data_IF_665947548590
#
_entry.id   IF_665947548590
#
_cell.length_a   1.000
_cell.length_b   1.000
_cell.length_c   1.000
_cell.angle_alpha   90.00
_cell.angle_beta   90.00
_cell.angle_gamma   90.00
#
_symmetry.space_group_name_H-M   'P 1'
#
loop_
_entity.id
_entity.type
_entity.pdbx_description
1 polymer ?
#
# COMPACT_ATOMS: atom_id res chain seq x y z
N UNK A 1 -3.81 16.25 5.67
CA UNK A 1 -3.56 15.15 6.03
C UNK A 1 -2.98 13.98 5.04
N UNK A 2 -2.68 12.85 5.27
CA UNK A 2 -1.82 12.38 4.58
C UNK A 2 -2.78 10.95 3.95
N UNK A 3 -2.52 11.04 2.87
CA UNK A 3 -3.34 9.47 2.31
C UNK A 3 -2.41 9.08 0.94
N UNK A 4 -2.25 7.56 1.09
CA UNK A 4 -1.36 7.11 0.46
C UNK A 4 0.09 7.63 0.17
N UNK A 5 0.48 7.99 1.07
CA UNK A 5 1.88 9.30 1.19
C UNK A 5 1.54 10.94 0.73
N UNK A 6 0.74 11.05 0.21
CA UNK A 6 0.49 12.38 0.04
C UNK A 6 -0.41 13.27 0.62
N UNK A 7 0.18 14.53 0.70
CA UNK A 7 -0.56 15.33 1.49
C UNK A 7 -1.30 15.94 0.14
N UNK A 8 -3.09 15.33 1.37
CA UNK A 8 -4.21 16.07 0.56
C UNK A 8 -4.97 16.91 1.48
N UNK A 9 -5.18 18.42 0.30
CA UNK A 9 -6.48 19.03 0.90
C UNK A 9 -7.66 19.23 0.72
N UNK A 10 -8.32 18.41 1.57
CA UNK A 10 -10.05 18.31 1.24
C UNK A 10 -10.84 19.10 0.69
N UNK A 11 -10.74 20.21 1.04
CA UNK A 11 -11.35 21.27 0.10
C UNK A 11 -11.07 21.64 -1.28
N UNK A 12 -9.75 21.02 -2.09
CA UNK A 12 -9.42 20.60 -3.37
C UNK A 12 -10.66 19.69 -4.02
N UNK A 13 -10.72 18.94 -3.17
CA UNK A 13 -11.67 17.71 -4.19
C UNK A 13 -13.24 18.16 -3.59
N UNK A 14 -13.52 18.34 -2.49
CA UNK A 14 -15.17 19.43 -2.16
C UNK A 14 -15.53 20.17 -3.11
N UNK A 15 -14.54 21.53 -3.88
CA UNK A 15 -14.45 22.31 -4.67
C UNK A 15 -14.27 21.58 -6.24
N UNK A 16 -13.98 20.26 -6.69
CA UNK A 16 -13.56 19.48 -7.74
C UNK A 16 -15.17 19.24 -7.61
N UNK A 17 -15.83 18.84 -6.80
CA UNK A 17 -16.50 17.89 -6.68
C UNK A 17 -18.02 18.96 -7.30
N UNK A 18 -18.26 20.13 -6.45
CA UNK A 18 -19.09 21.13 -7.00
C UNK A 18 -18.91 22.15 -7.99
N UNK A 19 -18.24 21.54 -9.05
CA UNK A 19 -17.94 22.05 -9.97
C UNK A 19 -18.65 21.09 -11.23
N UNK A 20 -18.75 19.75 -10.78
CA UNK A 20 -19.67 19.04 -11.77
C UNK A 20 -20.87 19.33 -11.44
N UNK A 21 -21.53 19.12 -13.04
CA UNK A 21 -23.08 19.67 -13.10
C UNK A 21 -23.59 18.73 -12.17
N UNK A 22 -24.96 19.14 -11.61
CA UNK A 22 -25.79 18.58 -10.75
C UNK A 22 -25.62 18.55 -9.21
N UNK A 23 -24.20 18.64 -8.68
CA UNK A 23 -23.60 18.41 -7.28
C UNK A 23 -24.08 19.67 -6.83
N UNK A 24 -24.54 19.87 -5.91
CA UNK A 24 -24.95 21.25 -5.12
C UNK A 24 -24.18 21.40 -4.02
N UNK A 25 -24.06 20.50 -3.22
CA UNK A 25 -22.77 20.60 -1.78
C UNK A 25 -22.28 19.09 -2.27
N UNK A 26 -20.87 19.15 -1.68
CA UNK A 26 -20.07 18.00 -1.27
C UNK A 26 -19.39 18.50 -0.15
N UNK A 27 -19.36 17.51 0.48
CA UNK A 27 -18.37 17.15 1.94
C UNK A 27 -16.89 15.86 1.75
N UNK A 28 -16.10 15.74 2.18
CA UNK A 28 -15.01 15.08 2.22
C UNK A 28 -14.18 14.98 3.25
N UNK A 29 -14.54 13.52 3.70
CA UNK A 29 -13.82 13.03 5.24
C UNK A 29 -12.65 11.98 4.43
N UNK A 30 -12.10 11.83 5.95
CA UNK A 30 -11.17 10.33 5.95
C UNK A 30 -11.58 9.87 6.84
N UNK A 31 -11.72 7.89 6.16
CA UNK A 31 -11.66 7.36 7.22
C UNK A 31 -11.01 5.96 7.52
N UNK A 32 -11.27 5.09 8.26
CA UNK A 32 -10.33 3.77 7.88
C UNK A 32 -11.51 3.06 6.84
N UNK A 33 -10.97 2.34 6.76
CA UNK A 33 -11.81 0.69 5.53
C UNK A 33 -11.42 0.32 6.56
N UNK A 34 -12.23 -1.09 6.09
CA UNK A 34 -12.21 -2.15 6.67
C UNK A 34 -10.96 -2.99 7.06
N UNK A 35 -10.39 -2.94 5.57
CA UNK A 35 -8.70 -3.25 5.92
C UNK A 35 -7.98 -2.56 6.32
N UNK A 36 -8.18 -0.97 7.58
CA UNK A 36 -7.67 -0.22 8.36
C UNK A 36 -7.00 0.82 7.68
N UNK A 37 -7.21 0.71 6.37
CA UNK A 37 -6.40 2.09 5.20
C UNK A 37 -7.20 3.08 5.33
N UNK A 38 -6.91 3.99 5.42
CA UNK A 38 -6.96 5.49 5.41
C UNK A 38 -7.83 5.61 3.85
N UNK A 39 -9.06 5.92 3.62
CA UNK A 39 -9.68 6.57 2.18
C UNK A 39 -10.29 7.30 2.42
N UNK A 40 -10.36 8.25 1.38
CA UNK A 40 -11.67 9.45 0.65
C UNK A 40 -13.25 8.87 0.71
N UNK A 41 -13.90 10.05 1.94
CA UNK A 41 -15.25 8.99 1.66
C UNK A 41 -15.62 10.51 1.13
N UNK A 42 -16.69 10.46 0.39
CA UNK A 42 -17.54 11.60 0.02
C UNK A 42 -19.01 11.83 -0.33
N UNK A 43 -19.40 12.84 0.44
CA UNK A 43 -21.10 12.93 0.51
C UNK A 43 -21.50 14.26 -0.82
N UNK A 44 -22.09 13.64 -1.39
CA UNK A 44 -23.08 14.73 -2.02
C UNK A 44 -24.64 14.93 -2.16
N UNK A 45 -24.59 16.36 -2.49
CA UNK A 45 -25.78 16.67 -2.41
C UNK A 45 -26.33 17.23 -3.91
N UNK A 46 -27.42 16.25 -4.54
CA UNK A 46 -28.21 16.48 -5.59
C UNK A 46 -29.59 16.37 -5.56
N UNK A 47 -29.99 17.27 -6.75
CA UNK A 47 -31.39 17.24 -6.79
C UNK A 47 -32.21 16.08 -7.37
N UNK A 48 -31.21 15.61 -8.32
CA UNK A 48 -31.59 14.50 -9.36
C UNK A 48 -31.16 12.92 -8.67
N UNK A 49 -30.80 12.30 -8.94
CA UNK A 49 -30.11 10.70 -8.97
C UNK A 49 -29.11 10.77 -9.23
N UNK A 50 -27.82 11.03 -8.62
CA UNK A 50 -26.59 10.90 -9.09
C UNK A 50 -25.65 9.72 -9.53
N UNK A 51 -25.31 9.48 -10.96
CA UNK A 51 -24.54 8.39 -11.15
C UNK A 51 -22.91 8.41 -10.69
N UNK A 52 -22.74 7.95 -9.33
CA UNK A 52 -21.62 7.86 -8.68
C UNK A 52 -20.07 7.67 -9.79
N UNK A 53 -20.46 6.70 -10.69
CA UNK A 53 -19.72 6.29 -11.53
C UNK A 53 -19.11 7.27 -12.74
N UNK A 54 -20.28 8.08 -13.02
CA UNK A 54 -20.56 9.55 -13.96
C UNK A 54 -19.21 10.15 -12.89
N UNK A 55 -19.59 10.52 -12.11
CA UNK A 55 -19.10 11.95 -10.91
C UNK A 55 -17.10 11.53 -11.03
N UNK A 56 -16.77 9.64 -10.71
CA UNK A 56 -15.69 9.31 -10.56
C UNK A 56 -15.16 9.58 -11.65
N UNK A 57 -15.52 9.41 -12.88
CA UNK A 57 -14.79 9.56 -14.30
C UNK A 57 -14.43 10.87 -14.08
N UNK A 58 -15.13 11.80 -14.02
CA UNK A 58 -15.31 13.24 -14.67
C UNK A 58 -14.45 13.75 -13.28
N UNK A 59 -14.15 13.39 -12.24
CA UNK A 59 -13.02 13.89 -11.27
C UNK A 59 -11.85 13.39 -12.15
N UNK A 60 -11.18 11.75 -12.23
CA UNK A 60 -10.20 11.37 -12.95
C UNK A 60 -9.56 12.14 -13.92
N UNK A 61 -10.07 13.23 -14.52
CA UNK A 61 -9.89 14.09 -15.75
C UNK A 61 -9.28 15.02 -15.10
N UNK A 62 -9.74 15.70 -13.85
CA UNK A 62 -9.39 16.68 -13.39
C UNK A 62 -8.57 16.80 -12.24
N UNK A 63 -8.64 15.79 -11.21
CA UNK A 63 -7.57 15.25 -10.27
C UNK A 63 -6.40 14.47 -10.16
N UNK A 64 -5.46 14.30 -10.10
CA UNK A 64 -4.76 13.12 -9.47
C UNK A 64 -5.46 11.99 -9.00
N UNK A 65 -5.06 10.79 -9.76
CA UNK A 65 -6.26 9.34 -8.82
C UNK A 65 -6.42 8.96 -7.56
N UNK A 66 -5.07 9.63 -6.50
CA UNK A 66 -5.09 9.42 -5.05
C UNK A 66 -5.71 10.52 -4.83
N UNK A 67 -6.50 11.18 -5.25
CA UNK A 67 -7.33 12.37 -4.81
C UNK A 67 -9.02 11.97 -5.28
N UNK A 68 -8.81 11.16 -5.66
CA UNK A 68 -10.44 10.68 -6.03
C UNK A 68 -11.40 10.22 -5.27
N UNK A 69 -12.23 9.98 -4.13
CA UNK A 69 -12.88 9.47 -3.29
C UNK A 69 -13.10 7.80 -3.61
N UNK A 70 -12.87 7.06 -2.65
CA UNK A 70 -12.92 5.98 -3.07
C UNK A 70 -14.26 5.36 -2.63
N UNK A 71 -14.80 6.32 -1.96
CA UNK A 71 -16.43 5.46 -1.67
C UNK A 71 -17.13 7.05 -1.02
N UNK A 72 -18.73 6.86 -2.22
CA UNK A 72 -19.23 8.45 -2.57
C UNK A 72 -20.65 8.01 -1.83
N UNK A 73 -20.91 8.76 -1.36
CA UNK A 73 -22.79 8.38 -1.00
C UNK A 73 -23.60 9.46 -1.44
N UNK A 74 -24.57 10.14 -1.83
CA UNK A 74 -25.81 10.59 -2.05
C UNK A 74 -26.70 10.82 -1.25
N UNK A 75 -26.68 12.01 -0.34
CA UNK A 75 -27.45 12.17 0.73
C UNK A 75 -28.27 13.49 0.69
N UNK A 76 -29.53 13.42 1.36
CA UNK A 76 -30.46 14.80 1.36
C UNK A 76 -29.94 16.11 2.02
N UNK A 77 -28.82 15.62 3.31
CA UNK A 77 -28.42 17.07 3.53
C UNK A 77 -27.42 16.63 4.45
N UNK A 78 -26.05 17.61 4.77
CA UNK A 78 -25.13 17.67 5.44
C UNK A 78 -25.00 17.97 6.69
N UNK A 79 -25.35 17.10 7.69
CA UNK A 79 -24.86 17.10 9.24
C UNK A 79 -24.11 18.25 9.32
N UNK A 80 -24.96 19.44 10.56
CA UNK A 80 -24.12 20.26 11.19
C UNK A 80 -23.94 20.30 12.63
N UNK A 81 -23.40 20.86 13.35
CA UNK A 81 -23.33 20.77 14.40
C UNK A 81 -23.54 22.28 14.96
N UNK A 82 -23.93 22.67 16.18
CA UNK A 82 -24.76 23.94 16.21
C UNK A 82 -23.80 24.83 16.30
N UNK A 83 -22.98 24.78 15.66
CA UNK A 83 -22.12 25.94 15.27
C UNK A 83 -21.77 26.32 13.76
N UNK A 84 -22.38 25.32 12.72
CA UNK A 84 -22.70 25.30 11.80
C UNK A 84 -21.22 24.62 11.13
N UNK A 85 -20.94 23.79 11.51
CA UNK A 85 -19.38 23.23 11.28
C UNK A 85 -20.08 21.58 11.13
N UNK A 86 -19.45 21.11 9.67
CA UNK A 86 -19.84 19.96 9.23
C UNK A 86 -19.73 18.79 10.78
N UNK A 87 -20.90 18.26 11.04
CA UNK A 87 -20.94 16.97 12.29
C UNK A 87 -20.31 15.60 12.08
N UNK A 88 -18.56 15.57 11.16
CA UNK A 88 -18.47 14.12 11.01
C UNK A 88 -18.62 12.81 12.03
N UNK A 89 -19.16 12.88 12.83
CA UNK A 89 -20.16 11.63 13.61
C UNK A 89 -21.57 11.50 13.13
N UNK A 90 -22.25 12.46 12.95
CA UNK A 90 -23.39 12.32 12.45
C UNK A 90 -23.58 11.85 11.24
N UNK A 91 -22.81 11.95 10.05
CA UNK A 91 -22.55 11.27 8.64
C UNK A 91 -22.72 9.92 8.75
N UNK A 92 -23.64 9.25 7.79
CA UNK A 92 -24.19 8.21 7.51
C UNK A 92 -22.94 7.40 6.78
N UNK A 93 -22.96 6.60 7.65
CA UNK A 93 -21.80 4.97 7.01
C UNK A 93 -21.74 4.48 6.00
N UNK A 94 -20.91 4.75 4.78
CA UNK A 94 -20.81 4.54 3.34
C UNK A 94 -20.45 3.12 3.57
N UNK A 95 -21.18 1.59 3.90
CA UNK A 95 -20.74 0.56 4.17
C UNK A 95 -20.45 0.23 2.40
N UNK A 96 -19.52 -0.61 2.12
CA UNK A 96 -18.63 -0.93 0.93
C UNK A 96 -19.49 -2.44 0.86
N UNK A 97 -21.16 -2.35 0.76
CA UNK A 97 -21.99 -3.75 0.38
C UNK A 97 -22.92 -3.16 -1.01
N UNK A 98 -22.58 -4.33 -2.00
CA UNK A 98 -23.74 -3.80 -3.05
C UNK A 98 -25.15 -4.28 -2.80
N UNK A 99 -25.28 -2.96 -3.09
CA UNK A 99 -27.14 -2.66 -2.92
C UNK A 99 -27.92 -3.45 -4.22
N UNK A 100 -27.05 -3.97 -4.78
CA UNK A 100 -27.79 -4.78 -6.23
C UNK A 100 -28.31 -6.55 -5.79
N UNK A 101 -29.25 -6.66 -6.34
CA UNK A 101 -29.05 -8.28 -5.89
C UNK A 101 -28.30 -9.07 -6.65
N UNK A 102 -27.83 -9.96 -5.24
CA UNK A 102 -26.36 -10.89 -5.50
C UNK A 102 -26.60 -11.37 -6.91
N UNK A 103 -26.11 -11.26 -7.90
CA UNK A 103 -25.63 -12.57 -8.98
C UNK A 103 -24.53 -13.18 -8.23
N UNK A 104 -25.04 -14.83 -8.82
CA UNK A 104 -24.07 -15.83 -8.96
C UNK A 104 -23.22 -15.51 -9.92
N UNK A 105 -21.50 -16.22 -9.59
CA UNK A 105 -20.61 -16.74 -10.39
C UNK A 105 -21.39 -17.83 -11.47
N UNK A 106 -21.39 -17.14 -12.72
CA UNK A 106 -21.74 -18.82 -13.79
C UNK A 106 -21.01 -19.33 -14.52
N UNK A 107 -19.60 -18.94 -14.40
CA UNK A 107 -17.83 -20.19 -14.90
C UNK A 107 -17.13 -19.95 -13.75
N UNK A 108 -16.07 -20.60 -13.70
CA UNK A 108 -14.72 -20.86 -13.39
C UNK A 108 -14.15 -19.19 -12.88
N UNK A 109 -14.21 -18.64 -14.19
CA UNK A 109 -13.41 -17.54 -13.83
C UNK A 109 -14.04 -16.16 -13.22
N UNK A 110 -15.70 -16.48 -13.44
CA UNK A 110 -16.36 -15.58 -12.68
C UNK A 110 -16.17 -15.52 -11.08
N UNK A 111 -16.05 -17.03 -10.45
CA UNK A 111 -15.72 -17.65 -9.17
C UNK A 111 -14.65 -17.09 -8.58
N UNK A 112 -13.77 -17.51 -9.17
CA UNK A 112 -12.06 -16.71 -9.08
C UNK A 112 -12.29 -15.36 -9.04
N UNK A 113 -13.07 -14.66 -9.83
CA UNK A 113 -12.65 -13.02 -9.55
C UNK A 113 -13.20 -12.25 -8.75
N UNK A 114 -14.71 -13.12 -7.74
CA UNK A 114 -15.54 -12.71 -6.69
C UNK A 114 -14.97 -13.09 -5.71
N UNK A 115 -14.07 -14.14 -5.63
CA UNK A 115 -13.24 -14.64 -4.51
C UNK A 115 -12.19 -13.51 -4.65
N UNK A 116 -11.48 -13.56 -5.05
CA UNK A 116 -10.19 -12.35 -5.17
C UNK A 116 -10.62 -11.41 -5.08
N UNK A 117 -11.79 -10.67 -5.66
CA UNK A 117 -12.33 -9.14 -5.21
C UNK A 117 -12.66 -8.99 -4.07
N UNK A 118 -13.37 -10.35 -3.12
CA UNK A 118 -13.78 -10.19 -1.79
C UNK A 118 -12.64 -10.21 -0.89
N UNK A 119 -11.60 -11.10 -1.28
CA UNK A 119 -9.83 -11.15 -0.49
C UNK A 119 -9.66 -9.49 -0.82
N UNK A 120 -9.28 -9.03 -1.87
CA UNK A 120 -8.55 -7.63 -1.72
C UNK A 120 -9.79 -6.41 -1.52
N UNK A 121 -10.67 -6.46 -1.51
CA UNK A 121 -11.70 -5.34 -1.02
C UNK A 121 -12.10 -5.32 0.01
N UNK A 122 -11.80 -5.97 0.82
CA UNK A 122 -12.38 -6.82 2.34
C UNK A 122 -13.90 -6.60 2.55
N UNK A 123 -14.35 -7.31 1.27
CA UNK A 123 -16.37 -7.55 1.67
C UNK A 123 -16.35 -8.80 1.42
N UNK A 124 -17.52 -9.07 2.40
CA UNK A 124 -18.07 -10.18 2.90
C UNK A 124 -18.33 -11.24 1.21
N UNK A 125 -18.74 -10.10 0.83
CA UNK A 125 -19.54 -11.23 -0.44
C UNK A 125 -19.11 -10.01 -1.81
N UNK A 126 -18.72 -10.98 -3.38
CA UNK A 126 -19.17 -10.09 -4.23
C UNK A 126 -19.98 -11.06 -5.43
N UNK A 127 -20.85 -10.25 -5.96
CA UNK A 127 -21.49 -11.01 -6.54
C UNK A 127 -21.42 -10.29 -8.46
N UNK A 128 -21.25 -10.90 -9.50
CA UNK A 128 -20.97 -10.99 -10.75
C UNK A 128 -21.18 -9.56 -11.34
N UNK A 129 -22.31 -8.61 -11.13
CA UNK A 129 -23.13 -7.05 -11.16
C UNK A 129 -22.27 -6.36 -10.34
N UNK A 130 -21.06 -7.10 -9.60
CA UNK A 130 -21.20 -6.05 -8.33
C UNK A 130 -19.53 -4.74 -9.26
N UNK A 131 -19.45 -3.19 -8.70
CA UNK A 131 -18.79 -2.52 -9.25
C UNK A 131 -17.33 -2.90 -8.15
N UNK A 132 -16.35 -2.47 -8.80
CA UNK A 132 -15.22 -2.89 -8.61
C UNK A 132 -14.96 -1.14 -7.20
N UNK A 133 -15.62 -0.65 -8.24
CA UNK A 133 -15.16 1.16 -7.65
C UNK A 133 -16.26 1.55 -6.29
N UNK A 134 -17.42 0.59 -6.89
CA UNK A 134 -18.37 0.59 -5.31
C UNK A 134 -18.21 0.23 -4.66
N UNK A 135 -17.27 -1.05 -4.43
CA UNK A 135 -16.40 -1.70 -3.57
C UNK A 135 -15.39 -0.84 -2.66
N UNK A 136 -15.11 -0.32 -3.13
CA UNK A 136 -13.93 1.04 -3.09
C UNK A 136 -12.34 0.25 -3.80
N UNK A 137 -12.97 -0.22 -5.06
CA UNK A 137 -11.33 -0.33 -5.45
C UNK A 137 -10.68 1.03 -6.03
N UNK A 138 -9.83 0.80 -5.97
CA UNK A 138 -8.69 1.77 -6.43
C UNK A 138 -7.19 1.02 -7.59
N UNK A 139 -6.39 2.10 -7.95
CA UNK A 139 -5.42 1.65 -8.82
C UNK A 139 -4.48 0.59 -8.05
N UNK A 140 -4.46 0.50 -6.53
CA UNK A 140 -3.52 -0.10 -5.89
C UNK A 140 -4.25 -1.64 -5.97
N UNK A 141 -5.61 -1.57 -4.98
CA UNK A 141 -6.34 -2.70 -5.33
C UNK A 141 -6.44 -3.21 -6.61
N UNK A 142 -6.77 -2.56 -7.76
CA UNK A 142 -6.56 -3.44 -9.11
C UNK A 142 -5.34 -4.40 -9.51
N UNK A 143 -4.00 -3.44 -9.29
CA UNK A 143 -2.75 -4.72 -8.88
C UNK A 143 -2.69 -5.41 -8.49
N UNK A 144 -3.01 -5.57 -7.07
CA UNK A 144 -3.44 -6.18 -6.24
C UNK A 144 -4.50 -7.57 -6.60
N UNK A 145 -5.36 -7.35 -7.39
CA UNK A 145 -6.10 -7.94 -8.20
C UNK A 145 -5.39 -8.95 -9.23
N UNK A 146 -4.91 -8.11 -10.22
CA UNK A 146 -3.97 -8.54 -11.32
C UNK A 146 -3.12 -10.17 -10.64
N UNK A 147 -2.53 -9.19 -9.86
CA UNK A 147 -0.69 -10.19 -9.21
C UNK A 147 -1.86 -11.29 -9.17
N UNK A 148 -3.28 -11.48 -7.98
CA UNK A 148 -3.43 -12.87 -7.28
C UNK A 148 -3.96 -13.30 -8.99
N UNK A 149 -4.82 -12.94 -9.61
CA UNK A 149 -5.33 -13.45 -10.55
C UNK A 149 -4.34 -14.10 -12.00
N UNK A 150 -3.02 -13.34 -11.86
CA UNK A 150 -1.92 -13.73 -12.84
C UNK A 150 -1.23 -15.21 -12.15
N UNK A 151 -1.58 -15.27 -10.30
CA UNK A 151 -1.00 -16.04 -9.51
C UNK A 151 -2.04 -17.84 -9.86
N UNK A 152 -3.42 -17.32 -10.38
CA UNK A 152 -4.22 -18.42 -10.62
C UNK A 152 -4.52 -18.99 -11.85
N UNK A 153 -3.54 -18.60 -12.98
CA UNK A 153 -3.25 -18.32 -14.27
C UNK A 153 -3.98 -17.72 -15.20
N UNK A 154 -4.67 -16.76 -14.85
CA UNK A 154 -5.45 -15.41 -15.90
C UNK A 154 -4.43 -14.28 -15.94
N UNK A 155 -4.44 -14.05 -17.23
CA UNK A 155 -4.27 -12.75 -17.43
C UNK A 155 -4.93 -11.53 -17.60
N UNK A 156 -5.01 -9.99 -16.84
CA UNK A 156 -5.76 -9.17 -17.56
C UNK A 156 -5.08 -8.00 -17.34
N UNK A 157 -4.96 -7.20 -18.55
CA UNK A 157 -4.49 -5.55 -18.13
C UNK A 157 -4.82 -4.69 -16.95
N UNK A 158 -4.28 -4.46 -16.25
CA UNK A 158 -4.92 -3.04 -15.34
C UNK A 158 -6.22 -2.09 -15.47
N UNK A 159 -5.55 -2.11 -17.05
CA UNK A 159 -6.91 -0.93 -17.69
C UNK A 159 -8.07 -1.56 -18.20
N UNK A 160 -8.34 -2.92 -17.81
CA UNK A 160 -9.38 -4.02 -17.98
C UNK A 160 -10.31 -3.55 -16.97
N UNK A 161 -9.30 -4.02 -15.50
CA UNK A 161 -10.00 -3.90 -14.56
C UNK A 161 -10.45 -2.14 -14.39
N UNK A 162 -9.43 -0.90 -14.28
CA UNK A 162 -10.42 0.18 -14.55
C UNK A 162 -11.74 0.67 -15.66
N UNK A 163 -11.27 -0.12 -16.69
CA UNK A 163 -12.43 0.74 -17.63
C UNK A 163 -13.81 -0.92 -17.58
N UNK A 164 -13.27 -1.49 -16.80
CA UNK A 164 -14.69 -2.40 -16.77
C UNK A 164 -15.34 -2.47 -15.61
N UNK A 165 -16.82 -1.90 -15.51
CA UNK A 165 -17.36 -1.69 -14.15
C UNK A 165 -17.54 -2.95 -13.31
N UNK A 166 -17.79 -4.34 -13.82
CA UNK A 166 -18.40 -5.01 -13.17
C UNK A 166 -17.70 -6.63 -13.14
N UNK A 167 -17.55 -7.34 -11.71
CA UNK A 167 -16.69 -8.63 -12.25
C UNK A 167 -17.27 -9.39 -13.33
N UNK A 168 -18.31 -9.52 -14.14
CA UNK A 168 -18.91 -10.13 -14.99
C UNK A 168 -18.31 -8.97 -16.34
N UNK A 169 -17.83 -7.86 -16.44
CA UNK A 169 -17.23 -7.16 -17.51
C UNK A 169 -15.93 -7.92 -17.61
N UNK A 170 -15.52 -7.65 -16.52
CA UNK A 170 -13.75 -7.97 -16.14
C UNK A 170 -13.43 -9.35 -16.45
N UNK A 171 -14.60 -9.90 -16.56
CA UNK A 171 -14.52 -11.46 -16.45
C UNK A 171 -14.23 -11.71 -18.40
N UNK A 172 -14.66 -10.97 -19.51
CA UNK A 172 -14.34 -10.82 -20.78
C UNK A 172 -13.55 -10.59 -21.17
N UNK A 173 -12.25 -9.53 -19.97
CA UNK A 173 -11.15 -9.39 -20.43
C UNK A 173 -9.94 -10.34 -20.44
N UNK A 174 -10.19 -11.38 -19.41
CA UNK A 174 -9.53 -12.12 -18.63
C UNK A 174 -9.07 -13.18 -19.93
N UNK A 175 -7.57 -13.46 -19.78
CA UNK A 175 -7.27 -14.85 -20.83
C UNK A 175 -6.63 -15.56 -19.79
N UNK A 176 -6.87 -17.21 -20.11
CA UNK A 176 -6.28 -17.93 -19.87
C UNK A 176 -4.73 -17.73 -19.95
N UNK A 177 -3.97 -17.69 -19.22
CA UNK A 177 -2.58 -17.73 -19.27
C UNK A 177 -1.76 -18.97 -19.44
N UNK A 178 -1.77 -19.39 -21.11
CA UNK A 178 -1.22 -20.51 -21.02
C UNK A 178 0.59 -20.66 -20.57
N UNK A 179 1.06 -19.31 -20.33
CA UNK A 179 2.15 -18.65 -19.77
C UNK A 179 1.72 -18.57 -18.22
N UNK A 180 1.47 -19.83 -17.46
CA UNK A 180 1.89 -19.61 -15.90
C UNK A 180 3.22 -19.29 -15.65
N UNK A 181 3.80 -18.18 -16.01
CA UNK A 181 5.05 -17.47 -15.74
C UNK A 181 5.46 -18.49 -14.55
N UNK A 182 6.01 -19.63 -14.77
CA UNK A 182 6.96 -19.98 -13.50
C UNK A 182 7.85 -19.66 -13.58
N UNK A 183 7.72 -18.35 -12.49
CA UNK A 183 9.19 -17.89 -11.93
C UNK A 183 9.81 -18.77 -11.33
N UNK A 184 11.01 -19.14 -11.41
CA UNK A 184 11.80 -19.88 -10.54
C UNK A 184 11.55 -19.14 -8.95
N UNK A 185 11.67 -19.94 -8.05
CA UNK A 185 11.30 -19.87 -7.06
C UNK A 185 12.45 -19.63 -5.80
N UNK A 186 14.07 -20.27 -7.32
CA UNK A 186 15.43 -20.66 -6.58
C UNK A 186 15.77 -18.87 -6.17
N UNK A 187 17.03 -18.82 -5.12
CA UNK A 187 17.89 -17.90 -4.60
C UNK A 187 17.97 -16.89 -6.20
N UNK A 188 17.90 -15.79 -6.01
CA UNK A 188 18.68 -15.00 -7.22
C UNK A 188 20.02 -14.63 -6.04
N UNK A 189 21.05 -14.23 -7.10
CA UNK A 189 21.89 -13.75 -6.98
C UNK A 189 23.33 -13.50 -7.76
N UNK A 190 24.06 -12.44 -7.58
CA UNK A 190 24.79 -11.69 -8.55
C UNK A 190 24.35 -10.68 -9.45
N UNK A 191 24.92 -10.08 -10.53
CA UNK A 191 24.39 -9.17 -11.46
C UNK A 191 23.39 -9.61 -11.82
N UNK A 192 22.24 -8.43 -11.68
CA UNK A 192 20.74 -8.52 -11.95
C UNK A 192 20.26 -7.42 -13.78
N UNK A 193 19.56 -8.04 -14.42
CA UNK A 193 19.42 -7.17 -15.43
C UNK A 193 18.90 -5.87 -15.05
N UNK A 194 18.76 -4.68 -14.98
CA UNK A 194 18.23 -3.17 -14.39
C UNK A 194 16.90 -3.35 -14.75
N UNK A 195 16.07 -2.91 -13.89
CA UNK A 195 14.54 -2.30 -14.77
C UNK A 195 14.84 -1.13 -15.16
N UNK A 196 13.44 -0.95 -15.87
CA UNK A 196 13.61 0.94 -16.28
C UNK A 196 14.36 1.83 -15.54
N UNK A 197 13.51 1.62 -14.78
CA UNK A 197 13.60 2.45 -12.88
C UNK A 197 14.39 2.65 -12.45
N UNK A 198 15.57 1.42 -11.91
CA UNK A 198 17.00 1.32 -11.96
C UNK A 198 17.79 2.21 -13.03
N UNK A 199 17.71 2.04 -14.12
CA UNK A 199 18.33 2.64 -15.44
C UNK A 199 18.51 4.21 -15.15
N UNK A 200 16.91 4.95 -15.07
CA UNK A 200 16.95 6.26 -14.77
C UNK A 200 17.77 6.75 -13.63
N UNK A 201 17.66 6.06 -12.70
CA UNK A 201 18.23 6.31 -10.89
C UNK A 201 19.24 7.49 -11.78
N UNK A 202 20.40 7.01 -12.37
CA UNK A 202 21.62 7.68 -12.27
C UNK A 202 21.14 9.17 -12.87
N UNK A 203 20.00 9.16 -13.82
CA UNK A 203 19.61 10.02 -14.53
C UNK A 203 19.40 11.46 -13.47
N UNK A 204 18.53 11.25 -12.45
CA UNK A 204 17.77 12.00 -11.30
C UNK A 204 18.64 13.17 -10.78
N UNK A 205 20.14 12.85 -10.69
CA UNK A 205 21.13 14.16 -10.40
C UNK A 205 21.07 14.27 -8.93
N UNK A 206 20.30 13.63 -8.09
CA UNK A 206 20.55 13.60 -6.76
C UNK A 206 21.57 14.04 -5.69
N UNK A 207 21.59 15.01 -5.16
CA UNK A 207 22.28 15.78 -4.57
C UNK A 207 23.18 14.72 -3.44
N UNK A 208 22.52 13.72 -2.79
CA UNK A 208 22.90 12.68 -2.47
C UNK A 208 22.35 11.39 -2.45
N UNK A 209 22.77 10.96 -3.32
CA UNK A 209 22.48 9.87 -4.15
C UNK A 209 22.19 8.55 -3.05
N UNK A 210 22.93 8.43 -2.48
CA UNK A 210 23.11 7.46 -0.90
C UNK A 210 22.28 7.18 -0.17
N UNK A 211 21.87 8.37 0.14
CA UNK A 211 20.62 8.44 1.23
C UNK A 211 19.36 8.83 0.71
N UNK A 212 18.80 8.17 -0.63
CA UNK A 212 17.30 8.58 -0.74
C UNK A 212 16.63 7.45 -0.39
N UNK A 213 16.98 7.16 1.28
CA UNK A 213 16.25 6.35 1.82
C UNK A 213 14.49 6.68 2.22
N UNK A 214 14.01 5.38 2.53
CA UNK A 214 12.90 5.33 2.82
C UNK A 214 12.52 4.38 4.38
N UNK A 215 11.81 4.63 5.28
CA UNK A 215 11.89 3.99 6.55
C UNK A 215 10.43 3.76 6.82
N UNK A 216 10.10 2.69 8.22
CA UNK A 216 9.01 2.96 9.18
C UNK A 216 10.07 2.61 10.21
N UNK A 217 8.67 2.43 11.36
CA UNK A 217 8.96 2.54 12.63
C UNK A 217 7.78 1.68 12.69
N UNK A 218 8.26 0.84 13.95
CA UNK A 218 6.84 -0.01 13.91
C UNK A 218 6.99 -0.66 15.86
N UNK A 219 5.86 -1.10 16.33
CA UNK A 219 5.80 -1.60 17.58
C UNK A 219 6.43 -3.09 17.26
N UNK A 220 7.23 -3.63 18.35
CA UNK A 220 7.55 -5.29 18.05
C UNK A 220 7.15 -6.24 20.04
N UNK A 221 6.59 -7.24 19.60
CA UNK A 221 6.24 -7.71 20.83
C UNK A 221 7.49 -8.96 21.20
N UNK A 222 9.00 -8.19 20.71
CA UNK A 222 10.31 -9.35 20.75
C UNK A 222 11.11 -8.34 21.82
N UNK A 223 11.87 -9.34 22.42
CA UNK A 223 12.48 -8.46 23.91
C UNK A 223 13.55 -8.81 23.78
N UNK A 224 14.25 -9.91 23.15
CA UNK A 224 15.67 -10.10 22.72
C UNK A 224 16.36 -9.85 21.60
N UNK A 225 17.20 -9.34 21.15
CA UNK A 225 18.37 -8.91 19.81
C UNK A 225 17.88 -9.97 19.20
N UNK A 226 18.37 -11.58 19.89
CA UNK A 226 18.29 -12.93 19.15
C UNK A 226 17.17 -12.68 18.14
N UNK A 227 16.23 -12.82 18.94
CA UNK A 227 14.63 -13.04 17.92
C UNK A 227 14.23 -11.72 17.25
N UNK A 228 15.24 -10.86 17.29
CA UNK A 228 14.41 -9.54 16.13
C UNK A 228 15.73 -10.17 15.01
N UNK A 229 17.19 -10.60 15.37
CA UNK A 229 17.65 -10.78 14.40
C UNK A 229 17.38 -12.32 13.51
N UNK A 230 16.41 -13.75 13.90
CA UNK A 230 15.74 -14.88 13.32
C UNK A 230 14.64 -14.08 12.23
N UNK A 231 14.20 -13.25 12.71
CA UNK A 231 12.72 -12.49 12.30
C UNK A 231 14.01 -11.91 10.62
N UNK A 232 14.96 -10.65 10.78
CA UNK A 232 15.50 -10.37 10.12
C UNK A 232 16.44 -11.24 9.16
N UNK A 233 16.70 -12.02 9.49
CA UNK A 233 17.45 -13.01 8.78
C UNK A 233 16.21 -13.89 7.64
N UNK A 234 15.43 -14.30 8.64
CA UNK A 234 14.16 -15.08 7.09
C UNK A 234 13.44 -13.75 6.55
N UNK A 235 13.47 -11.97 6.75
CA UNK A 235 13.16 -11.72 5.74
C UNK A 235 14.47 -11.25 4.45
N UNK A 236 15.71 -11.29 5.05
CA UNK A 236 16.53 -11.13 4.07
C UNK A 236 16.54 -11.95 3.44
N UNK A 237 16.46 -13.50 3.62
CA UNK A 237 16.67 -14.67 2.78
C UNK A 237 15.60 -14.70 2.06
N UNK A 238 14.02 -14.72 2.48
CA UNK A 238 12.98 -14.43 1.72
C UNK A 238 12.82 -13.59 0.83
N UNK A 239 13.55 -12.52 0.82
CA UNK A 239 13.29 -11.09 -0.32
C UNK A 239 15.22 -10.54 -0.64
N UNK A 240 15.20 -11.54 -2.00
CA UNK A 240 16.32 -11.26 -2.67
C UNK A 240 16.87 -9.64 -2.67
N UNK A 241 15.95 -9.07 -2.70
CA UNK A 241 16.51 -7.41 -3.17
C UNK A 241 17.04 -6.88 -2.01
N UNK A 242 16.55 -7.28 -0.63
CA UNK A 242 17.05 -6.82 0.73
C UNK A 242 18.39 -6.92 0.82
N UNK A 243 19.59 -7.95 0.03
CA UNK A 243 21.02 -8.68 -0.04
C UNK A 243 20.82 -7.24 -1.07
N UNK A 244 20.90 -6.76 -1.59
CA UNK A 244 21.34 -5.89 -2.90
C UNK A 244 22.56 -4.62 -2.91
N UNK A 245 23.05 -4.29 -3.50
CA UNK A 245 24.35 -3.73 -3.56
C UNK A 245 23.98 -3.06 -5.33
N UNK A 246 24.35 -1.68 -4.79
CA UNK A 246 23.82 -0.88 -6.55
C UNK A 246 25.49 -0.20 -6.65
N UNK A 247 26.48 -1.24 -7.57
CA UNK A 247 28.03 -0.70 -7.78
C UNK A 247 28.22 -0.28 -9.36
N UNK A 248 28.76 0.67 -9.58
CA UNK A 248 29.41 1.15 -10.89
C UNK A 248 28.28 1.07 -11.88
N UNK A 249 26.91 1.11 -11.34
CA UNK A 249 26.10 1.41 -12.46
C UNK A 249 25.45 0.13 -12.46
N UNK A 250 25.56 -0.75 -11.78
CA UNK A 250 25.00 -2.25 -12.06
C UNK A 250 24.53 -2.48 -10.61
N UNK A 251 23.39 -3.60 -10.88
CA UNK A 251 22.47 -3.84 -9.92
C UNK A 251 22.97 -5.63 -8.68
N UNK A 252 23.60 -5.62 -7.73
CA UNK A 252 23.69 -6.94 -7.81
C UNK A 252 23.59 -7.31 -6.34
N UNK A 253 22.81 -8.41 -6.64
CA UNK A 253 22.05 -9.49 -5.14
C UNK A 253 23.53 -10.05 -4.90
N UNK A 254 23.83 -10.32 -3.43
CA UNK A 254 24.51 -10.83 -2.63
C UNK A 254 23.97 -12.77 -2.37
N UNK A 255 24.37 -13.46 -2.09
CA UNK A 255 24.20 -14.76 -1.68
C UNK A 255 23.69 -14.25 -0.33
N UNK A 256 22.85 -15.41 0.16
CA UNK A 256 22.11 -15.47 1.72
C UNK A 256 23.66 -15.85 2.42
N UNK A 257 24.65 -16.71 1.95
CA UNK A 257 25.65 -17.16 3.03
C UNK A 257 26.77 -16.43 2.77
N UNK A 258 26.74 -15.35 2.26
CA UNK A 258 27.82 -14.13 2.07
C UNK A 258 27.68 -13.17 2.34
N UNK A 259 26.49 -12.31 2.45
CA UNK A 259 25.54 -11.46 2.92
C UNK A 259 25.54 -10.93 4.23
N UNK A 260 26.22 -9.62 4.29
CA UNK A 260 25.93 -9.04 5.54
C UNK A 260 24.69 -7.65 5.06
N UNK A 261 23.66 -8.83 5.10
CA UNK A 261 22.35 -8.33 4.83
C UNK A 261 21.64 -6.81 5.05
N UNK A 262 22.22 -6.83 6.80
CA UNK A 262 21.56 -5.87 7.41
C UNK A 262 22.33 -5.09 7.90
N UNK A 263 22.40 -4.20 8.71
CA UNK A 263 23.36 -3.72 10.31
C UNK A 263 21.82 -3.17 10.91
N UNK A 264 22.27 -4.03 12.63
CA UNK A 264 21.35 -4.39 13.65
C UNK A 264 21.82 -3.64 14.61
N UNK A 265 21.21 -2.50 15.34
CA UNK A 265 22.01 -1.79 16.55
C UNK A 265 20.69 -1.82 17.66
N UNK A 266 21.07 -2.02 18.65
CA UNK A 266 19.91 -2.44 20.03
C UNK A 266 20.67 -0.87 20.93
N UNK A 267 19.15 -0.30 21.12
CA UNK A 267 19.43 0.85 21.75
C UNK A 267 18.39 0.64 23.17
N UNK A 268 18.98 1.01 24.52
CA UNK A 268 18.28 1.10 25.70
C UNK A 268 17.74 2.06 26.24
N UNK A 269 16.74 2.90 25.57
CA UNK A 269 16.32 4.19 26.07
C UNK A 269 15.41 4.24 27.17
N UNK A 270 15.12 2.97 28.20
CA UNK A 270 13.77 2.85 28.81
C UNK A 270 13.61 3.48 30.08
N UNK A 271 14.71 4.28 30.16
CA UNK A 271 15.53 5.27 31.52
C UNK A 271 15.04 6.80 30.93
N UNK A 272 15.37 6.80 29.85
CA UNK A 272 15.85 8.17 29.61
C UNK A 272 14.87 9.02 28.92
N UNK A 273 14.99 9.78 29.37
CA UNK A 273 13.93 11.20 29.66
C UNK A 273 13.96 12.08 28.23
N UNK A 274 15.16 11.84 27.98
CA UNK A 274 14.86 12.30 26.12
C UNK A 274 15.19 11.55 25.10
N UNK A 275 13.97 9.91 25.22
CA UNK A 275 14.24 8.74 24.73
C UNK A 275 13.99 9.18 23.05
N UNK A 276 13.05 9.96 22.82
CA UNK A 276 12.42 10.85 21.66
C UNK A 276 13.58 11.40 20.89
N UNK A 277 14.09 12.32 21.42
CA UNK A 277 15.60 13.06 20.63
C UNK A 277 17.04 11.77 20.36
N UNK A 278 17.17 11.14 21.17
CA UNK A 278 17.77 10.25 20.69
C UNK A 278 17.42 8.92 19.72
N UNK A 279 16.28 8.84 19.86
CA UNK A 279 15.89 7.99 18.80
C UNK A 279 16.32 8.66 17.26
N UNK A 280 15.50 9.84 17.44
CA UNK A 280 15.66 10.54 16.13
C UNK A 280 16.96 10.96 15.85
N UNK A 281 18.15 11.01 16.72
CA UNK A 281 19.35 10.97 16.55
C UNK A 281 20.28 9.75 15.87
N UNK A 282 19.39 8.49 16.68
CA UNK A 282 19.97 7.52 15.93
C UNK A 282 19.58 7.21 14.57
N UNK A 283 18.24 7.38 14.24
CA UNK A 283 17.67 7.06 13.00
C UNK A 283 18.63 7.86 12.19
N UNK A 284 18.62 9.43 12.46
CA UNK A 284 19.66 10.23 11.35
C UNK A 284 21.16 9.43 11.23
N UNK A 285 22.00 8.88 11.99
CA UNK A 285 23.37 8.38 11.98
C UNK A 285 23.01 7.15 11.20
N UNK A 286 21.64 6.43 11.21
CA UNK A 286 21.67 4.76 10.19
C UNK A 286 21.29 5.43 9.00
N UNK A 287 20.84 6.91 8.68
CA UNK A 287 20.10 7.40 7.85
C UNK A 287 21.68 7.32 6.45
N UNK A 288 22.25 7.77 7.64
CA UNK A 288 23.36 8.62 6.91
C UNK A 288 24.80 7.82 6.35
N UNK A 289 24.88 6.64 7.11
CA UNK A 289 25.26 5.16 6.94
C UNK A 289 25.19 4.39 5.67
N UNK A 290 24.10 4.61 5.42
CA UNK A 290 23.75 3.80 3.61
C UNK A 290 24.50 3.99 2.81
N UNK A 291 25.14 3.23 1.55
CA UNK A 291 26.64 3.69 1.04
C UNK A 291 25.96 2.28 -0.35
N UNK A 292 25.75 3.14 -1.34
CA UNK A 292 25.15 2.39 -2.34
C UNK A 292 25.69 1.15 -2.75
N UNK A 293 27.34 1.43 -3.22
CA UNK A 293 28.39 0.19 -3.61
C UNK A 293 28.42 -0.32 -2.07
N UNK A 294 29.14 -0.29 -0.95
CA UNK A 294 29.31 -0.95 -0.36
C UNK A 294 28.18 -1.97 0.53
N UNK A 295 27.02 -1.57 0.50
CA UNK A 295 26.00 -2.08 1.36
C UNK A 295 26.15 -2.08 2.92
N UNK A 296 25.04 -2.98 3.86
CA UNK A 296 23.84 -3.20 3.23
C UNK A 296 23.26 -1.84 3.02
N UNK A 297 22.27 -1.82 2.31
CA UNK A 297 20.90 -0.91 2.07
C UNK A 297 20.24 -0.97 2.99
N UNK A 298 20.16 -2.24 4.06
CA UNK A 298 19.33 -1.91 4.96
C UNK A 298 19.75 -1.49 6.45
N UNK A 299 19.17 -1.03 7.35
CA UNK A 299 19.63 -0.71 8.60
C UNK A 299 18.27 -0.70 9.65
N UNK A 300 18.60 -1.51 10.56
CA UNK A 300 17.93 -1.41 11.42
C UNK A 300 18.03 -0.92 12.90
N UNK A 301 17.17 -0.61 14.00
CA UNK A 301 17.24 -0.51 15.31
C UNK A 301 16.50 -1.45 15.46
N UNK A 302 16.81 -1.73 17.05
CA UNK A 302 15.58 -1.81 18.12
C UNK A 302 16.01 -1.24 19.11
N UNK A 303 14.65 0.09 19.41
CA UNK A 303 14.34 0.96 20.39
C UNK A 303 13.76 0.47 21.68
N UNK A 304 14.43 0.16 22.37
CA UNK A 304 13.76 -0.35 24.49
C UNK A 304 12.93 1.09 24.70
N UNK A 305 12.37 1.40 25.03
CA UNK A 305 11.70 2.60 25.72
C UNK A 305 10.56 1.96 26.93
N UNK A 306 10.48 3.04 27.45
CA UNK A 306 9.63 2.62 28.91
C UNK A 306 7.88 2.68 28.41
N UNK A 307 7.57 2.47 27.15
CA UNK A 307 5.96 2.14 26.32
C UNK A 307 5.91 0.74 25.72
N UNK A 308 7.64 0.21 25.69
CA UNK A 308 7.39 -0.91 24.55
C UNK A 308 8.98 -0.64 23.80
N UNK A 309 8.83 -1.84 23.09
CA UNK A 309 9.96 -2.39 22.41
C UNK A 309 9.41 -1.71 20.51
N UNK A 310 10.65 -0.70 20.07
CA UNK A 310 9.92 -0.34 18.52
C UNK A 310 11.48 -0.69 17.79
N UNK A 311 10.93 -1.44 16.59
CA UNK A 311 11.48 -1.56 15.22
C UNK A 311 11.69 -0.35 14.36
N UNK A 312 12.82 -0.01 14.18
CA UNK A 312 13.22 1.05 13.18
C UNK A 312 13.89 0.63 12.01
N UNK A 313 13.42 0.29 10.71
CA UNK A 313 13.63 -0.01 9.80
C UNK A 313 14.17 0.89 8.66
N UNK A 314 15.31 1.50 8.29
CA UNK A 314 16.14 2.01 7.05
C UNK A 314 16.47 1.87 5.94
N UNK A 315 15.97 1.76 4.85
CA UNK A 315 15.85 0.85 3.25
C UNK A 315 16.11 2.25 2.04
N UNK A 316 17.31 1.82 1.58
CA UNK A 316 17.18 2.53 0.20
C UNK A 316 16.30 2.76 -0.51
N UNK A 317 15.72 3.60 -1.51
CA UNK A 317 14.39 3.61 -2.23
C UNK A 317 14.61 2.74 -3.57
N UNK A 318 16.26 2.25 -3.65
CA UNK A 318 16.47 1.59 -5.03
C UNK A 318 15.73 0.06 -4.21
N UNK A 319 15.47 -0.25 -3.35
CA UNK A 319 15.33 -1.69 -2.89
C UNK A 319 14.03 -1.94 -2.43
N UNK A 320 13.14 -0.42 -2.29
CA UNK A 320 11.88 -0.81 -0.78
C UNK A 320 11.52 0.27 -2.22
N UNK A 321 10.09 0.18 -2.25
CA UNK A 321 8.74 1.33 -2.56
C UNK A 321 7.77 1.18 -1.30
N UNK A 322 6.34 1.81 -1.65
CA UNK A 322 5.50 2.21 -1.36
C UNK A 322 4.80 0.64 -1.25
N UNK A 323 4.67 0.15 -1.87
CA UNK A 323 3.90 -1.39 -2.34
C UNK A 323 4.89 -2.77 -1.67
N UNK A 324 6.29 -2.87 -1.43
CA UNK A 324 7.47 -3.61 -0.88
C UNK A 324 7.18 -3.56 0.61
N UNK A 325 7.13 -1.97 1.14
CA UNK A 325 6.84 -1.86 2.92
C UNK A 325 5.31 -2.63 3.14
N UNK A 326 4.50 -2.70 2.81
CA UNK A 326 2.71 -3.30 2.73
C UNK A 326 3.65 -4.60 3.22
N UNK A 327 4.54 -5.27 1.72
CA UNK A 327 4.56 -6.91 1.95
C UNK A 327 5.44 -7.26 3.10
N UNK A 328 6.29 -6.26 3.17
CA UNK A 328 7.82 -6.08 4.45
C UNK A 328 6.77 -6.60 6.10
N UNK A 329 5.76 -5.25 5.96
CA UNK A 329 5.34 -5.54 7.52
C UNK A 329 4.30 -6.50 7.30
N UNK A 330 3.48 -7.67 6.55
CA UNK A 330 2.70 -8.83 6.51
C UNK A 330 3.90 -9.82 7.30
N UNK A 331 4.92 -9.62 6.01
CA UNK A 331 5.80 -10.30 6.35
C UNK A 331 6.65 -10.30 7.63
N UNK A 332 6.98 -9.42 8.47
CA UNK A 332 7.97 -9.13 9.53
C UNK A 332 6.54 -9.93 10.94
N UNK A 333 5.46 -8.98 10.64
CA UNK A 333 4.26 -9.80 11.67
C UNK A 333 4.31 -11.33 11.39
N UNK A 334 3.93 -11.79 10.28
CA UNK A 334 4.61 -13.19 10.19
C UNK A 334 5.52 -14.19 10.99
N UNK A 335 6.70 -13.61 10.75
CA UNK A 335 8.02 -13.96 11.07
C UNK A 335 7.88 -13.86 12.93
N UNK A 336 7.72 -12.21 13.18
CA UNK A 336 7.36 -12.32 15.01
C UNK A 336 6.73 -13.22 15.41
N UNK A 337 5.27 -13.53 14.56
CA UNK A 337 4.52 -14.44 15.08
C UNK A 337 5.46 -16.17 15.58
N UNK A 338 5.87 -16.62 14.28
CA UNK A 338 7.16 -17.54 14.19
C UNK A 338 7.87 -18.03 15.48
N UNK A 339 8.28 -17.26 15.54
CA UNK A 339 9.93 -16.60 16.34
C UNK A 339 8.95 -17.15 17.87
N UNK A 340 8.05 -16.24 17.88
CA UNK A 340 7.53 -16.31 19.21
C UNK A 340 6.59 -17.58 19.69
N UNK A 341 6.18 -18.59 18.94
CA UNK A 341 5.43 -19.96 18.62
C UNK A 341 7.05 -20.88 18.76
N UNK A 342 7.69 -20.80 18.50
CA UNK A 342 9.28 -21.71 18.52
C UNK A 342 9.37 -22.78 16.98
#
# INVERSE_FOLDING_TARGET
MKIRGFRIELGEVENALRQLEGIQEAAVIVRKTHDGENALFAYLISKDIVQLQAVRRDLEEVLPAYMVPAYMMQIEQLPVTRNGKLDKRALPEIVAVSEKEYTAPKNELEAQLCTIFSEVLGVERVGTQDSFFELGGDSIKAIRIVSKLRSAGYHIAIKDIMQKYTVEAISYAAQKSALAEQYEQDEVSGIVPLTPIVREFASWNLPKPHHFNQDMLMEIELEEEKQLREVLDALTAHHDMLRSVYREGQLEIVKVSDSKAYELKVYDYSEEQAATELMEAACTDLHSSIHLEEGPLVKAAMFRTAAGNLLFLGIHHLVVDGVSWRILQEDISTAVRQVKEG
#
